data_IF_708558351328
#
_entry.id   IF_708558351328
#
_cell.length_a   1.000
_cell.length_b   1.000
_cell.length_c   1.000
_cell.angle_alpha   90.00
_cell.angle_beta   90.00
_cell.angle_gamma   90.00
#
_symmetry.space_group_name_H-M   'P 1'
#
loop_
_entity.id
_entity.type
_entity.pdbx_description
1 polymer ?
#
# COMPACT_ATOMS: atom_id res chain seq x y z
N UNK A 1 -35.79 8.13 6.23
CA UNK A 1 -35.08 8.87 5.40
C UNK A 1 -34.30 7.94 4.48
N UNK A 2 -34.58 7.08 3.24
CA UNK A 2 -33.92 6.37 2.45
C UNK A 2 -32.39 7.09 2.02
N UNK A 3 -31.44 6.55 2.34
CA UNK A 3 -29.93 6.80 1.41
C UNK A 3 -30.08 6.57 -0.12
N UNK A 4 -30.29 7.82 -0.61
CA UNK A 4 -30.36 7.17 -2.35
C UNK A 4 -29.14 6.11 -2.40
N UNK A 5 -28.83 6.00 -3.14
CA UNK A 5 -27.51 4.49 -3.47
C UNK A 5 -26.80 5.42 -3.88
N UNK A 6 -25.02 5.47 -3.67
CA UNK A 6 -23.78 6.54 -4.07
C UNK A 6 -23.74 5.92 -5.24
N UNK A 7 -24.27 6.55 -6.65
CA UNK A 7 -23.57 6.62 -7.94
C UNK A 7 -22.08 5.78 -8.04
N UNK A 8 -21.35 4.91 -8.66
CA UNK A 8 -19.96 4.54 -9.04
C UNK A 8 -19.21 5.97 -9.49
N UNK A 9 -18.06 6.13 -8.73
CA UNK A 9 -17.58 6.98 -9.48
C UNK A 9 -16.16 6.79 -9.76
N UNK A 10 -15.49 7.64 -11.52
CA UNK A 10 -14.22 7.74 -11.50
C UNK A 10 -13.56 8.63 -11.37
N UNK A 11 -12.14 8.25 -10.91
CA UNK A 11 -11.46 9.58 -10.98
C UNK A 11 -10.22 9.28 -10.86
N UNK A 12 -9.28 9.83 -11.58
CA UNK A 12 -7.64 10.11 -12.34
C UNK A 12 -7.51 10.92 -11.80
N UNK A 13 -6.72 10.81 -10.50
CA UNK A 13 -6.10 11.85 -9.75
C UNK A 13 -4.46 11.68 -9.79
N UNK A 14 -3.57 12.92 -9.51
CA UNK A 14 -2.48 13.13 -8.82
C UNK A 14 -2.54 13.38 -7.75
N UNK A 15 -2.10 12.42 -6.69
CA UNK A 15 -2.01 12.26 -4.96
C UNK A 15 -0.32 12.93 -4.17
N UNK A 16 -0.23 13.81 -3.64
CA UNK A 16 0.43 13.94 -3.09
C UNK A 16 0.63 12.75 -1.89
N UNK A 17 1.99 12.79 -0.79
CA UNK A 17 2.32 11.89 -0.11
C UNK A 17 1.22 12.20 0.90
N UNK A 18 0.74 13.45 1.16
CA UNK A 18 -0.54 13.41 2.37
C UNK A 18 -1.83 12.68 2.36
N UNK A 19 -2.09 12.76 0.67
CA UNK A 19 -3.39 12.22 0.37
C UNK A 19 -3.58 10.66 -0.36
N UNK A 20 -2.24 10.04 0.09
CA UNK A 20 -2.40 8.68 -0.36
C UNK A 20 -3.01 7.61 0.89
N UNK A 21 -2.71 8.45 2.19
CA UNK A 21 -4.14 7.87 3.20
C UNK A 21 -4.85 7.44 2.95
N UNK A 22 -5.87 7.72 1.86
CA UNK A 22 -7.23 7.68 1.58
C UNK A 22 -6.98 6.74 -0.20
N UNK A 23 -6.24 6.69 -0.86
CA UNK A 23 -5.78 6.52 -2.09
C UNK A 23 -6.21 5.18 -2.00
N UNK A 24 -5.90 3.62 -1.32
CA UNK A 24 -7.15 2.50 -1.65
C UNK A 24 -8.11 2.29 -1.42
N UNK A 25 -8.78 1.85 -2.22
CA UNK A 25 -10.38 1.24 -1.85
C UNK A 25 -10.52 0.83 -0.73
N UNK A 26 -11.45 0.65 -0.04
CA UNK A 26 -11.68 0.07 1.16
C UNK A 26 -10.54 -0.49 2.57
N UNK A 27 -9.31 0.75 2.34
CA UNK A 27 -8.28 0.61 3.18
C UNK A 27 -7.36 2.19 3.11
N UNK A 28 -8.11 2.67 4.66
CA UNK A 28 -7.46 3.48 5.00
C UNK A 28 -6.10 3.30 5.51
N UNK A 29 -5.30 3.78 5.50
CA UNK A 29 -3.63 3.76 6.05
C UNK A 29 -3.08 4.59 5.70
N UNK A 30 -2.19 4.38 7.13
CA UNK A 30 -0.90 5.14 7.27
C UNK A 30 0.35 5.19 6.84
N UNK A 31 0.74 6.32 5.91
CA UNK A 31 1.85 5.93 5.15
C UNK A 31 2.99 6.72 5.81
N UNK A 32 4.01 6.23 5.84
CA UNK A 32 5.26 6.67 6.20
C UNK A 32 6.14 6.72 4.66
N UNK A 33 6.80 7.87 4.41
CA UNK A 33 7.85 8.69 3.40
C UNK A 33 9.31 7.55 3.28
N UNK A 34 9.30 6.74 2.56
CA UNK A 34 11.07 6.58 2.74
C UNK A 34 12.04 7.26 2.45
N UNK A 35 11.23 7.55 0.78
CA UNK A 35 12.07 8.17 0.03
C UNK A 35 12.13 9.76 -0.18
N UNK A 36 13.32 10.78 -0.63
CA UNK A 36 13.44 11.91 -1.06
C UNK A 36 12.80 11.81 -2.48
N UNK A 37 12.59 13.65 -3.40
CA UNK A 37 11.94 12.95 -4.43
C UNK A 37 10.64 13.05 -4.96
N UNK A 38 9.98 14.15 -4.86
CA UNK A 38 8.68 14.39 -5.13
C UNK A 38 8.23 14.36 -6.08
N UNK A 39 7.25 13.07 -6.78
CA UNK A 39 6.62 13.05 -7.74
C UNK A 39 5.46 12.69 -7.69
N UNK A 40 4.08 13.33 -7.75
CA UNK A 40 3.07 12.69 -7.45
C UNK A 40 2.59 11.46 -8.16
N UNK A 41 1.64 10.67 -6.96
CA UNK A 41 1.31 9.23 -7.55
C UNK A 41 0.06 9.31 -8.32
N UNK A 42 0.17 8.61 -9.46
CA UNK A 42 -1.37 8.51 -10.28
C UNK A 42 -1.85 7.72 -9.48
N UNK A 43 -3.39 7.78 -9.11
CA UNK A 43 -4.33 6.64 -9.28
C UNK A 43 -5.59 6.80 -9.89
N UNK A 44 -6.13 6.18 -11.05
CA UNK A 44 -7.23 5.96 -11.76
C UNK A 44 -8.41 5.02 -10.64
N UNK A 45 -9.24 5.51 -10.29
CA UNK A 45 -10.02 4.70 -9.57
C UNK A 45 -11.37 4.52 -9.39
N UNK A 46 -11.92 3.91 -9.75
CA UNK A 46 -13.40 3.31 -10.47
C UNK A 46 -13.89 2.73 -9.01
N UNK A 47 -14.87 2.87 -8.57
CA UNK A 47 -15.81 2.59 -7.52
C UNK A 47 -17.06 2.89 -7.02
N UNK A 48 -18.19 1.55 -7.14
CA UNK A 48 -19.24 2.15 -6.36
C UNK A 48 -19.18 1.79 -4.72
N UNK A 49 -19.37 2.63 -4.16
CA UNK A 49 -19.20 2.18 -2.46
C UNK A 49 -20.29 1.29 -2.04
N UNK A 50 -19.58 0.77 -1.21
CA UNK A 50 -19.77 -0.48 -0.51
C UNK A 50 -20.46 -1.70 -1.78
N UNK A 51 -19.70 -1.66 -2.72
CA UNK A 51 -20.26 -2.97 -3.65
C UNK A 51 -19.01 -3.65 -4.35
N UNK A 52 -18.34 -2.38 -5.10
CA UNK A 52 -16.80 -3.12 -5.42
C UNK A 52 -15.78 -2.05 -6.04
N UNK A 53 -14.50 -2.28 -6.31
CA UNK A 53 -13.46 -0.92 -6.36
C UNK A 53 -12.57 -1.27 -7.41
N UNK A 54 -12.16 -0.91 -8.54
CA UNK A 54 -11.08 -0.98 -9.01
C UNK A 54 -10.37 0.24 -9.10
N UNK A 55 -8.72 -0.50 -8.25
CA UNK A 55 -7.68 0.87 -8.58
C UNK A 55 -5.88 0.64 -8.95
N UNK A 56 -6.22 1.64 -10.13
CA UNK A 56 -5.11 0.96 -10.80
C UNK A 56 -3.84 2.54 -10.72
N UNK A 57 -3.25 2.37 -9.49
CA UNK A 57 -1.97 3.15 -9.16
C UNK A 57 -0.72 2.84 -9.88
N UNK A 58 0.03 4.27 -9.81
CA UNK A 58 1.42 4.24 -10.19
C UNK A 58 1.90 5.27 -9.45
N UNK A 59 3.28 4.58 -8.50
CA UNK A 59 3.95 5.24 -7.48
C UNK A 59 5.30 5.50 -8.34
N UNK A 60 5.39 6.64 -7.82
CA UNK A 60 6.62 7.54 -8.25
C UNK A 60 7.66 7.93 -6.73
N UNK A 61 6.73 7.52 -5.52
CA UNK A 61 7.94 7.57 -4.25
C UNK A 61 7.89 6.49 -3.68
N UNK A 62 8.97 5.88 -2.85
CA UNK A 62 8.93 4.98 -2.00
C UNK A 62 8.17 5.19 -0.41
N UNK A 63 7.17 4.57 0.01
CA UNK A 63 6.89 5.03 1.22
C UNK A 63 6.58 3.72 1.63
N UNK A 64 6.18 3.62 2.72
CA UNK A 64 5.53 2.28 3.85
C UNK A 64 3.79 2.50 3.91
N UNK A 65 3.19 1.77 3.79
CA UNK A 65 1.76 2.12 4.14
C UNK A 65 1.49 0.80 5.36
N UNK A 66 0.51 1.03 6.17
CA UNK A 66 -0.15 0.00 6.53
C UNK A 66 -1.59 0.28 7.32
N UNK A 67 -2.36 -0.37 7.65
CA UNK A 67 -4.00 -0.19 7.87
C UNK A 67 -4.91 -1.85 7.60
N UNK A 68 -5.98 -1.49 7.96
CA UNK A 68 -7.01 -2.45 8.94
C UNK A 68 -7.48 -2.78 7.06
N UNK A 69 -8.00 -3.75 6.15
CA UNK A 69 -8.48 -4.09 5.29
C UNK A 69 -9.90 -4.56 5.77
N UNK A 70 -10.98 -4.00 5.11
CA UNK A 70 -12.40 -4.61 4.97
C UNK A 70 -12.58 -5.69 5.11
N UNK A 71 -13.60 -5.89 6.30
CA UNK A 71 -13.93 -7.05 6.89
C UNK A 71 -14.90 -7.55 6.22
N UNK A 72 -15.58 -7.29 4.99
CA UNK A 72 -16.18 -7.76 4.33
C UNK A 72 -16.44 -8.24 2.84
N UNK A 73 -14.81 -7.82 2.51
CA UNK A 73 -14.18 -6.97 0.92
C UNK A 73 -12.71 -8.35 0.77
N UNK A 74 -12.81 -8.79 -0.31
CA UNK A 74 -11.49 -9.52 -0.60
C UNK A 74 -10.88 -8.20 -1.62
N UNK A 75 -9.13 -8.47 -1.67
CA UNK A 75 -8.65 -7.72 -2.91
C UNK A 75 -7.72 -8.26 -3.73
N UNK A 76 -7.88 -8.48 -5.18
CA UNK A 76 -7.44 -9.14 -5.62
C UNK A 76 -6.49 -8.46 -6.21
N UNK A 77 -5.21 -8.00 -5.76
CA UNK A 77 -3.59 -7.22 -6.83
C UNK A 77 -3.28 -8.07 -7.84
N UNK A 78 -3.50 -7.58 -9.02
CA UNK A 78 -2.84 -8.13 -10.31
C UNK A 78 -1.55 -7.52 -10.40
N UNK A 79 -0.62 -7.73 -10.38
CA UNK A 79 0.96 -6.91 -10.69
C UNK A 79 1.54 -6.95 -11.91
N UNK A 80 2.01 -5.83 -12.27
CA UNK A 80 2.36 -5.40 -13.34
C UNK A 80 3.45 -5.00 -13.84
N UNK A 81 4.04 -4.51 -12.90
CA UNK A 81 5.61 -4.51 -12.83
C UNK A 81 5.80 -4.24 -10.96
N UNK A 82 6.80 -4.93 -10.55
CA UNK A 82 6.71 -5.30 -9.01
C UNK A 82 7.81 -4.27 -8.16
N UNK A 83 9.04 -4.08 -9.09
CA UNK A 83 9.69 -3.03 -8.56
C UNK A 83 10.54 -3.36 -7.35
N UNK A 84 10.68 -4.37 -6.94
CA UNK A 84 10.99 -4.64 -5.81
C UNK A 84 9.85 -4.44 -4.56
N UNK A 85 8.64 -4.12 -4.43
CA UNK A 85 8.08 -3.88 -3.88
C UNK A 85 7.42 -5.12 -2.81
N UNK A 86 6.83 -4.85 -1.86
CA UNK A 86 6.10 -6.00 -0.79
C UNK A 86 4.59 -5.47 -0.64
N UNK A 87 3.97 -6.53 -0.07
CA UNK A 87 2.76 -6.40 0.44
C UNK A 87 2.65 -7.38 1.31
N UNK A 88 1.76 -7.60 2.50
CA UNK A 88 1.73 -8.53 3.10
C UNK A 88 3.24 -9.49 3.34
N UNK A 89 3.86 -8.66 3.62
CA UNK A 89 5.51 -9.57 3.23
C UNK A 89 5.69 -10.63 2.02
N UNK A 90 4.98 -10.14 1.23
CA UNK A 90 5.06 -11.53 0.30
C UNK A 90 5.69 -10.61 -1.26
N UNK A 91 6.93 -10.64 -1.69
CA UNK A 91 7.95 -9.78 -2.19
C UNK A 91 7.18 -10.07 -3.44
N UNK A 92 6.60 -8.65 -3.98
CA UNK A 92 6.22 -8.60 -5.78
C UNK A 92 7.16 -9.02 -6.50
N UNK A 93 6.33 -9.68 -7.40
CA UNK A 93 6.89 -9.97 -8.77
C UNK A 93 6.22 -9.76 -10.30
N UNK A 94 6.60 -9.53 -10.92
CA UNK A 94 5.75 -9.28 -12.55
C UNK A 94 5.19 -10.18 -12.66
N UNK A 95 3.38 -10.36 -13.09
CA UNK A 95 2.68 -11.62 -13.64
C UNK A 95 1.87 -12.44 -12.19
N UNK A 96 2.31 -11.59 -11.01
CA UNK A 96 1.97 -12.36 -9.59
C UNK A 96 0.22 -11.50 -9.81
N UNK A 97 -0.35 -12.55 -9.08
CA UNK A 97 -1.57 -12.00 -8.48
C UNK A 97 -1.48 -12.48 -6.87
N UNK A 98 -1.56 -11.18 -5.87
CA UNK A 98 -1.74 -11.51 -4.68
C UNK A 98 -3.48 -11.28 -4.24
N UNK A 99 -3.51 -12.03 -3.34
CA UNK A 99 -5.00 -12.51 -2.76
C UNK A 99 -5.25 -11.86 -1.24
N UNK A 100 -5.99 -10.44 -0.72
CA UNK A 100 -5.97 -10.22 0.36
C UNK A 100 -7.13 -10.37 1.30
N UNK A 101 -7.37 -10.80 1.99
CA UNK A 101 -8.23 -11.61 2.46
C UNK A 101 -9.13 -10.62 3.68
N UNK A 102 -10.28 -10.44 3.72
CA UNK A 102 -10.96 -9.93 4.37
C UNK A 102 -10.61 -9.83 6.20
N UNK A 103 -10.57 -8.24 6.42
CA UNK A 103 -10.03 -8.30 8.09
C UNK A 103 -8.66 -8.26 7.93
N UNK A 104 -7.98 -8.66 7.20
CA UNK A 104 -6.49 -8.37 6.98
C UNK A 104 -5.74 -6.68 7.63
N UNK A 105 -4.66 -7.16 8.52
CA UNK A 105 -4.02 -6.04 8.53
C UNK A 105 -3.27 -5.91 7.27
N UNK A 106 -3.22 -5.09 6.65
CA UNK A 106 -2.61 -4.79 5.38
C UNK A 106 -0.97 -4.15 5.80
N UNK A 107 0.09 -4.75 5.16
CA UNK A 107 1.43 -4.02 5.88
C UNK A 107 2.30 -3.74 3.67
N UNK A 108 2.40 -2.67 3.28
CA UNK A 108 3.22 -2.59 2.15
C UNK A 108 3.96 -1.84 2.14
N UNK A 109 5.67 -2.26 1.35
CA UNK A 109 6.59 -1.25 1.09
C UNK A 109 6.78 -1.30 -0.60
N UNK A 110 6.38 -0.23 -1.06
CA UNK A 110 5.71 0.63 -2.20
C UNK A 110 7.43 1.02 -2.52
N UNK A 111 7.99 0.53 -3.42
CA UNK A 111 9.26 1.35 -4.42
C UNK A 111 8.44 2.10 -5.94
N UNK A 112 9.38 3.06 -5.84
CA UNK A 112 8.89 3.79 -7.36
C UNK A 112 8.65 2.99 -8.76
N UNK A 113 7.85 3.04 -9.65
CA UNK A 113 7.38 2.66 -10.76
C UNK A 113 6.73 1.15 -10.29
N UNK A 114 6.37 0.91 -9.47
CA UNK A 114 5.08 -0.10 -8.98
C UNK A 114 3.72 0.23 -9.94
N UNK A 115 3.43 -0.94 -10.57
CA UNK A 115 1.73 -0.60 -10.66
C UNK A 115 1.49 -2.12 -11.07
N UNK A 116 0.05 -1.88 -10.33
CA UNK A 116 -0.43 -3.02 -10.50
C UNK A 116 -2.20 -2.55 -10.76
N UNK A 117 -3.01 -3.58 -10.91
CA UNK A 117 -4.36 -3.31 -10.44
C UNK A 117 -5.28 -4.17 -9.31
N UNK A 118 -5.76 -3.49 -8.07
CA UNK A 118 -6.46 -4.21 -7.68
C UNK A 118 -7.85 -4.32 -7.64
N UNK A 119 -8.62 -5.16 -7.77
CA UNK A 119 -9.95 -6.02 -7.75
C UNK A 119 -10.73 -5.36 -6.21
N UNK A 120 -11.34 -4.57 -5.84
CA UNK A 120 -11.82 -4.87 -4.44
C UNK A 120 -13.08 -5.13 -4.38
N UNK A 121 -13.57 -6.28 -3.98
CA UNK A 121 -15.32 -6.98 -4.10
C UNK A 121 -15.57 -7.47 -2.99
N UNK A 122 -17.13 -7.32 -2.62
CA UNK A 122 -17.52 -8.40 -1.50
C UNK A 122 -17.15 -9.70 -1.66
N UNK A 123 -17.10 -10.47 -0.57
CA UNK A 123 -16.59 -11.69 -0.04
C UNK A 123 -17.66 -12.67 -0.95
N UNK A 124 -18.44 -12.26 -1.09
CA UNK A 124 -19.99 -13.22 -1.39
C UNK A 124 -20.02 -12.96 -2.98
N UNK A 125 -19.30 -11.80 -3.45
CA UNK A 125 -19.42 -11.46 -4.98
C UNK A 125 -18.15 -12.54 -5.70
N UNK A 126 -17.06 -12.24 -4.90
CA UNK A 126 -16.08 -13.24 -5.36
C UNK A 126 -16.06 -15.35 -5.43
N UNK A 127 -16.84 -15.50 -4.23
CA UNK A 127 -17.43 -16.57 -3.99
C UNK A 127 -18.00 -16.95 -5.42
N UNK A 128 -19.07 -16.14 -5.70
CA UNK A 128 -20.16 -16.57 -6.54
C UNK A 128 -19.03 -16.65 -8.40
N UNK A 129 -18.20 -15.68 -8.29
CA UNK A 129 -17.47 -15.32 -9.33
C UNK A 129 -16.32 -17.01 -9.21
N UNK A 130 -15.55 -17.26 -8.30
CA UNK A 130 -14.76 -18.31 -8.47
C UNK A 130 -16.20 -20.09 -8.50
N UNK A 131 -17.23 -19.97 -8.26
CA UNK A 131 -18.04 -21.03 -8.11
C UNK A 131 -18.18 -21.17 -9.64
N UNK A 132 -18.76 -20.08 -10.40
CA UNK A 132 -19.00 -19.94 -12.39
C UNK A 132 -17.67 -20.28 -12.98
N UNK A 133 -16.43 -20.26 -12.76
CA UNK A 133 -14.97 -20.31 -12.98
C UNK A 133 -14.65 -21.68 -12.45
N UNK A 134 -14.47 -22.49 -11.74
CA UNK A 134 -13.62 -23.38 -11.11
C UNK A 134 -14.79 -24.58 -11.06
N UNK A 135 -16.34 -24.70 -10.96
CA UNK A 135 -17.19 -25.06 -11.13
C UNK A 135 -17.13 -25.64 -9.35
N UNK A 136 -16.44 -24.97 -8.85
CA UNK A 136 -16.05 -25.23 -7.07
C UNK A 136 -16.14 -24.40 -6.26
N UNK A 137 -17.16 -24.72 -5.26
CA UNK A 137 -17.00 -23.49 -3.98
C UNK A 137 -15.60 -23.73 -3.49
N UNK A 138 -14.55 -22.66 -3.33
CA UNK A 138 -13.76 -22.94 -2.22
C UNK A 138 -14.27 -22.35 -0.94
N UNK A 139 -14.60 -23.24 -0.37
CA UNK A 139 -15.23 -23.27 1.00
C UNK A 139 -14.35 -22.37 2.14
N UNK A 140 -13.34 -22.42 1.91
CA UNK A 140 -11.91 -21.43 2.63
C UNK A 140 -11.28 -20.54 1.79
N UNK A 141 -11.77 -19.35 1.83
CA UNK A 141 -11.84 -18.15 1.60
C UNK A 141 -10.05 -18.36 2.30
N UNK A 142 -8.97 -18.27 1.95
CA UNK A 142 -7.34 -18.13 2.62
C UNK A 142 -8.13 -16.99 3.77
N UNK A 143 -7.52 -17.58 4.85
CA UNK A 143 -7.21 -16.57 6.48
C UNK A 143 -6.06 -16.03 5.86
N UNK A 144 -5.35 -16.18 5.10
CA UNK A 144 -4.00 -15.22 4.95
C UNK A 144 -3.93 -14.80 3.80
N UNK A 145 -2.93 -13.61 3.79
CA UNK A 145 -2.76 -13.26 2.34
C UNK A 145 -2.20 -14.25 1.25
N UNK A 146 -2.18 -14.24 0.52
CA UNK A 146 -1.54 -15.72 -0.62
C UNK A 146 -0.75 -15.04 -2.24
N UNK A 147 -0.40 -15.50 -2.58
CA UNK A 147 0.24 -15.42 -3.88
C UNK A 147 0.16 -15.87 -4.94
N UNK A 148 0.29 -15.96 -6.28
CA UNK A 148 -0.05 -16.71 -7.12
C UNK A 148 0.92 -16.75 -8.22
N UNK A 149 1.93 -16.75 -9.06
CA UNK A 149 2.45 -16.23 -10.15
C UNK A 149 1.41 -16.62 -11.22
N UNK A 150 1.33 -16.51 -13.01
CA UNK A 150 1.02 -16.59 -13.50
C UNK A 150 1.70 -17.12 -14.53
N UNK A 151 0.62 -17.99 -15.44
CA UNK A 151 1.50 -18.42 -17.21
C UNK A 151 1.50 -17.16 -17.80
N UNK A 152 2.73 -16.76 -18.88
CA UNK A 152 3.09 -15.46 -19.20
C UNK A 152 1.52 -15.38 -20.50
N UNK A 153 0.79 -16.20 -20.64
CA UNK A 153 -0.45 -15.97 -22.07
C UNK A 153 -0.94 -15.68 -20.44
N UNK A 154 -1.98 -15.97 -19.66
CA UNK A 154 -2.53 -15.36 -19.06
C UNK A 154 -2.11 -14.26 -18.23
N UNK A 155 -1.29 -14.07 -17.61
CA UNK A 155 -0.78 -12.42 -17.42
C UNK A 155 -0.71 -11.59 -18.50
N UNK A 156 -0.55 -11.70 -19.62
CA UNK A 156 -0.78 -11.58 -20.70
C UNK A 156 -2.15 -10.73 -21.08
N UNK A 157 -2.83 -11.76 -21.00
CA UNK A 157 -4.48 -11.83 -21.26
C UNK A 157 -5.06 -10.90 -20.38
N UNK A 158 -4.79 -10.74 -18.82
CA UNK A 158 -5.49 -10.05 -17.95
C UNK A 158 -5.05 -8.63 -17.74
N UNK A 159 -3.76 -8.37 -18.29
CA UNK A 159 -3.14 -7.28 -18.68
C UNK A 159 -3.49 -6.31 -20.24
N UNK A 160 -4.22 -7.09 -20.74
CA UNK A 160 -4.55 -6.05 -21.85
C UNK A 160 -6.30 -5.92 -21.96
N UNK A 161 -6.50 -6.66 -20.85
CA UNK A 161 -8.34 -5.54 -20.36
C UNK A 161 -8.03 -4.85 -19.34
N UNK A 162 -6.49 -4.19 -18.98
CA UNK A 162 -6.90 -3.65 -17.79
C UNK A 162 -7.33 -1.79 -18.57
N UNK A 163 -6.45 -1.26 -19.49
CA UNK A 163 -6.56 -0.27 -20.03
C UNK A 163 -8.20 -0.05 -20.68
N UNK A 164 -8.73 -0.77 -21.77
CA UNK A 164 -9.77 -0.51 -22.47
C UNK A 164 -11.05 -0.74 -21.30
N UNK A 165 -10.93 -1.29 -20.11
CA UNK A 165 -11.52 -1.08 -19.21
C UNK A 165 -11.49 0.34 -18.32
N UNK A 166 -10.05 0.81 -17.85
CA UNK A 166 -9.39 2.22 -17.66
C UNK A 166 -10.44 3.04 -18.24
N UNK A 167 -10.60 3.13 -19.69
CA UNK A 167 -11.08 3.90 -20.68
C UNK A 167 -12.91 3.78 -20.77
N UNK A 168 -13.06 2.80 -20.77
CA UNK A 168 -14.61 2.29 -20.90
C UNK A 168 -15.09 3.08 -19.90
N UNK A 169 -14.79 3.21 -18.50
CA UNK A 169 -14.87 4.01 -16.99
C UNK A 169 -14.65 5.50 -17.45
N UNK A 170 -13.71 5.78 -17.99
CA UNK A 170 -13.76 6.85 -18.02
C UNK A 170 -14.44 7.38 -18.97
N UNK A 171 -14.92 7.01 -20.11
CA UNK A 171 -15.72 7.35 -20.98
C UNK A 171 -17.36 7.35 -20.59
N UNK A 172 -17.56 6.62 -19.69
CA UNK A 172 -18.65 6.14 -19.09
C UNK A 172 -18.93 6.99 -17.86
N UNK A 173 -18.05 7.86 -17.28
CA UNK A 173 -18.04 8.81 -15.93
C UNK A 173 -19.00 10.07 -16.42
N UNK A 174 -19.50 10.26 -17.88
CA UNK A 174 -20.34 10.83 -18.01
C UNK A 174 -22.07 10.70 -18.37
N UNK A 175 -22.59 9.32 -17.76
CA UNK A 175 -23.37 8.90 -18.12
C UNK A 175 -23.85 8.10 -16.77
N UNK A 176 -24.48 8.66 -15.84
CA UNK A 176 -24.26 7.91 -14.30
C UNK A 176 -24.85 6.53 -14.47
N UNK A 177 -26.25 6.55 -15.25
CA UNK A 177 -26.81 5.09 -15.11
C UNK A 177 -26.46 3.87 -15.95
N UNK A 178 -24.73 3.97 -16.37
CA UNK A 178 -24.58 2.75 -16.99
C UNK A 178 -23.38 2.04 -16.12
N UNK A 179 -23.18 2.76 -14.97
CA UNK A 179 -22.60 2.49 -13.84
C UNK A 179 -23.39 1.63 -12.71
N UNK A 180 -24.17 1.45 -12.65
CA UNK A 180 -24.92 1.32 -11.13
C UNK A 180 -25.05 -0.42 -10.84
N UNK A 181 -24.51 -1.44 -12.26
CA UNK A 181 -24.30 -2.87 -12.39
C UNK A 181 -22.60 -2.59 -12.27
N UNK A 182 -21.93 -3.90 -11.79
CA UNK A 182 -20.60 -4.17 -12.16
C UNK A 182 -20.52 -4.64 -13.67
N UNK A 183 -19.15 -3.74 -14.14
CA UNK A 183 -20.05 -3.88 -16.00
C UNK A 183 -19.15 -5.21 -16.30
N UNK A 184 -19.83 -5.53 -17.40
CA UNK A 184 -19.33 -7.09 -17.91
C UNK A 184 -17.82 -7.10 -17.79
N UNK A 185 -17.65 -6.24 -18.20
CA UNK A 185 -15.71 -6.26 -18.47
C UNK A 185 -15.11 -6.67 -16.86
N UNK A 186 -15.71 -5.61 -15.83
CA UNK A 186 -15.18 -6.26 -14.47
C UNK A 186 -15.71 -7.95 -13.93
N UNK A 187 -16.68 -8.24 -14.45
CA UNK A 187 -16.82 -9.56 -14.40
C UNK A 187 -15.81 -10.72 -14.83
N UNK A 188 -15.46 -9.97 -16.12
CA UNK A 188 -14.93 -11.17 -16.93
C UNK A 188 -13.45 -11.35 -16.85
N UNK A 189 -13.12 -9.88 -16.13
CA UNK A 189 -11.66 -9.23 -14.99
C UNK A 189 -11.43 -10.44 -14.11
N UNK A 190 -12.13 -10.56 -13.63
CA UNK A 190 -12.61 -11.17 -12.34
C UNK A 190 -12.65 -12.47 -12.19
N UNK A 191 -12.89 -13.26 -13.85
CA UNK A 191 -13.07 -14.60 -14.01
C UNK A 191 -12.23 -15.09 -14.52
N UNK A 192 -11.51 -14.14 -15.31
CA UNK A 192 -10.01 -14.39 -15.98
C UNK A 192 -8.94 -14.86 -14.54
N UNK A 193 -9.09 -13.97 -13.79
CA UNK A 193 -8.18 -14.01 -12.83
C UNK A 193 -8.45 -15.50 -11.86
N UNK A 194 -10.18 -15.67 -11.36
CA UNK A 194 -9.93 -17.16 -10.99
C UNK A 194 -9.51 -17.85 -11.50
N UNK A 195 -10.21 -18.40 -12.91
CA UNK A 195 -9.37 -19.38 -13.96
C UNK A 195 -8.25 -19.24 -13.78
N UNK A 196 -7.24 -18.24 -14.29
CA UNK A 196 -5.70 -18.12 -14.02
C UNK A 196 -5.27 -18.65 -12.65
N UNK A 197 -5.31 -18.50 -11.28
CA UNK A 197 -5.24 -18.87 -10.13
C UNK A 197 -5.39 -20.24 -10.02
N UNK A 198 -6.68 -20.94 -11.00
CA UNK A 198 -7.21 -22.40 -10.65
C UNK A 198 -5.93 -23.24 -11.29
N UNK A 199 -5.57 -22.46 -12.94
CA UNK A 199 -4.79 -23.32 -13.53
C UNK A 199 -3.61 -23.34 -12.88
N UNK A 200 -2.68 -22.32 -12.24
CA UNK A 200 -1.64 -22.00 -11.64
C UNK A 200 -1.31 -23.05 -9.83
N UNK A 201 -0.53 -23.73 -10.62
CA UNK A 201 -0.62 -25.38 -9.64
C UNK A 201 0.65 -24.67 -8.48
N UNK A 202 1.07 -23.69 -8.95
CA UNK A 202 2.17 -23.13 -7.92
C UNK A 202 1.84 -21.93 -7.39
N UNK A 203 1.65 -22.16 -6.47
CA UNK A 203 1.23 -21.70 -5.22
C UNK A 203 2.97 -20.91 -5.08
N UNK A 204 3.27 -19.92 -4.90
CA UNK A 204 4.71 -19.38 -4.93
C UNK A 204 4.49 -19.86 -3.08
N UNK A 205 5.85 -20.58 -2.87
CA UNK A 205 5.63 -20.26 -1.11
C UNK A 205 5.43 -18.91 -0.72
N UNK A 206 4.85 -18.76 -0.12
CA UNK A 206 4.60 -17.08 0.45
C UNK A 206 5.86 -16.39 0.64
N UNK A 207 7.23 -17.20 1.29
CA UNK A 207 8.03 -16.75 1.57
C UNK A 207 8.92 -18.23 1.35
N UNK A 208 10.37 -18.23 0.63
CA UNK A 208 11.65 -18.70 0.87
C UNK A 208 11.82 -18.47 1.95
N UNK A 209 12.07 -19.44 2.97
CA UNK A 209 12.53 -19.41 4.38
C UNK A 209 13.45 -18.24 4.56
N UNK A 210 14.79 -18.20 3.75
CA UNK A 210 15.65 -17.00 3.99
C UNK A 210 14.69 -15.62 3.68
N UNK A 211 13.94 -15.17 2.84
CA UNK A 211 12.67 -14.11 2.82
C UNK A 211 12.33 -13.66 3.76
N UNK A 212 11.59 -14.91 4.29
CA UNK A 212 10.88 -14.50 5.55
C UNK A 212 11.57 -14.98 6.88
N UNK A 213 13.13 -14.79 7.20
CA UNK A 213 13.97 -14.26 8.14
C UNK A 213 14.22 -13.01 8.05
N UNK A 214 14.57 -12.69 6.78
CA UNK A 214 14.88 -11.07 7.03
C UNK A 214 13.59 -9.96 6.97
N UNK A 215 12.56 -10.78 6.27
CA UNK A 215 11.10 -9.80 6.69
C UNK A 215 10.77 -9.61 8.07
N UNK A 216 10.76 -11.19 9.12
CA UNK A 216 10.74 -11.11 10.27
C UNK A 216 11.67 -10.23 11.45
N UNK A 217 12.80 -10.69 10.80
CA UNK A 217 13.97 -9.43 11.43
C UNK A 217 13.54 -8.10 11.60
N UNK A 218 13.45 -7.70 9.89
CA UNK A 218 13.18 -6.18 9.65
C UNK A 218 12.19 -5.39 10.77
N UNK A 219 10.46 -6.43 10.13
CA UNK A 219 9.52 -6.19 11.23
C UNK A 219 9.55 -5.98 12.58
N UNK A 220 10.30 -7.00 13.29
CA UNK A 220 10.79 -7.04 14.68
C UNK A 220 11.59 -6.00 15.02
N UNK A 221 12.49 -5.10 14.36
CA UNK A 221 13.54 -4.62 14.04
C UNK A 221 12.49 -2.91 14.19
N UNK A 222 11.57 -2.96 13.35
CA UNK A 222 10.68 -1.79 12.90
C UNK A 222 9.65 -1.68 13.97
N UNK A 223 9.28 -2.59 14.48
CA UNK A 223 8.16 -2.53 16.29
C UNK A 223 9.04 -2.13 16.89
N UNK A 224 10.39 -2.76 17.70
CA UNK A 224 10.90 -2.14 18.48
C UNK A 224 11.24 -0.14 18.25
N UNK A 225 11.49 -0.07 16.91
CA UNK A 225 12.13 1.43 16.54
C UNK A 225 10.98 2.21 16.75
N UNK A 226 9.76 1.93 16.72
CA UNK A 226 8.17 2.14 16.96
C UNK A 226 8.08 2.67 18.20
N UNK A 227 8.39 1.63 19.30
CA UNK A 227 7.78 1.25 20.72
C UNK A 227 9.37 2.82 21.19
N UNK A 228 10.21 2.57 20.40
CA UNK A 228 11.49 3.34 20.70
C UNK A 228 11.21 4.65 19.73
N UNK A 229 10.77 5.25 19.54
CA UNK A 229 10.79 6.41 18.64
C UNK A 229 11.74 7.73 19.11
N UNK A 230 11.36 8.21 20.06
CA UNK A 230 11.71 9.71 20.97
C UNK A 230 12.97 9.04 21.36
N UNK A 231 13.33 7.73 21.75
CA UNK A 231 14.86 7.40 22.47
C UNK A 231 15.92 7.69 20.94
N UNK A 232 17.21 7.54 21.55
CA UNK A 232 18.24 7.47 20.92
C UNK A 232 18.60 5.83 20.48
N UNK A 233 18.36 5.16 19.34
CA UNK A 233 18.41 4.03 18.65
C UNK A 233 19.75 3.84 18.14
N UNK A 234 20.76 3.47 18.61
CA UNK A 234 21.69 2.80 17.89
C UNK A 234 21.74 1.37 17.29
N UNK A 235 22.36 1.51 15.70
CA UNK A 235 22.40 0.44 15.39
C UNK A 235 22.87 -0.93 16.42
N UNK A 236 24.02 -0.83 17.23
CA UNK A 236 24.38 -2.15 18.06
C UNK A 236 23.10 -1.94 18.65
N UNK A 237 22.46 -1.45 19.48
CA UNK A 237 21.09 -2.06 20.05
C UNK A 237 20.27 -2.32 19.47
N UNK A 238 19.58 -1.98 18.42
CA UNK A 238 18.71 -2.80 17.14
C UNK A 238 19.13 -4.03 17.56
N UNK A 239 20.66 -4.26 16.65
CA UNK A 239 21.00 -5.70 16.45
C UNK A 239 21.03 -6.68 17.72
N UNK A 240 21.15 -6.18 18.59
CA UNK A 240 21.41 -6.60 19.58
C UNK A 240 19.73 -7.33 20.46
N UNK A 241 18.96 -6.34 20.35
CA UNK A 241 17.33 -6.51 20.70
C UNK A 241 17.03 -7.77 19.52
N UNK A 242 17.40 -7.67 18.12
CA UNK A 242 16.83 -8.54 17.18
C UNK A 242 17.82 -10.04 17.03
N UNK A 243 19.03 -9.95 17.78
CA UNK A 243 19.62 -11.19 18.07
C UNK A 243 20.49 -11.36 16.89
N UNK A 244 20.81 -9.87 15.69
CA UNK A 244 21.47 -10.10 14.43
C UNK A 244 22.57 -9.47 14.48
N UNK A 245 23.48 -9.93 13.47
CA UNK A 245 24.47 -9.23 13.09
C UNK A 245 24.24 -7.70 12.68
N UNK A 246 25.11 -6.59 12.27
CA UNK A 246 24.83 -5.38 11.88
C UNK A 246 24.67 -5.76 9.87
N UNK A 247 25.31 -6.60 9.57
CA UNK A 247 25.25 -6.77 8.37
C UNK A 247 24.07 -7.75 7.87
N UNK A 248 23.30 -8.52 8.78
CA UNK A 248 22.16 -9.30 8.85
C UNK A 248 21.01 -8.22 8.51
N UNK A 249 21.58 -7.18 10.01
CA UNK A 249 20.25 -6.17 9.88
C UNK A 249 20.06 -5.10 8.61
N UNK A 250 21.31 -5.08 7.96
CA UNK A 250 21.46 -3.86 6.71
C UNK A 250 20.86 -5.14 5.36
N UNK A 251 20.81 -6.31 5.51
CA UNK A 251 20.90 -6.83 4.44
C UNK A 251 19.05 -7.00 4.58
N UNK A 252 18.39 -6.89 5.84
CA UNK A 252 17.30 -7.15 5.89
C UNK A 252 16.31 -6.06 5.80
N UNK A 253 16.85 -4.67 5.80
CA UNK A 253 16.59 -3.69 5.52
C UNK A 253 16.09 -3.47 4.26
N UNK A 254 17.12 -3.31 3.65
CA UNK A 254 17.16 -3.20 2.42
C UNK A 254 16.17 -4.24 1.38
N UNK A 255 16.28 -5.06 1.70
CA UNK A 255 15.33 -6.06 1.06
C UNK A 255 14.31 -5.94 1.47
N UNK A 256 13.61 -5.28 2.36
CA UNK A 256 12.22 -5.34 2.90
C UNK A 256 11.80 -3.90 2.64
N UNK A 257 12.63 -2.90 2.72
CA UNK A 257 12.13 -1.37 2.94
C UNK A 257 13.03 -0.83 2.16
N UNK A 258 14.08 -1.54 0.80
CA UNK A 258 14.67 -0.33 0.33
C UNK A 258 15.25 0.22 0.79
N UNK A 259 15.54 0.52 1.72
CA UNK A 259 16.32 1.81 2.71
C UNK A 259 17.14 1.07 3.63
N UNK A 260 18.37 2.08 4.24
CA UNK A 260 19.18 1.15 5.58
C UNK A 260 18.32 1.65 6.60
N UNK A 261 18.98 0.58 7.93
CA UNK A 261 18.24 0.96 9.32
C UNK A 261 17.98 2.26 9.54
N UNK A 262 19.30 3.04 9.63
CA UNK A 262 19.34 4.44 10.15
C UNK A 262 18.74 5.34 9.00
N UNK A 263 18.52 5.35 7.52
CA UNK A 263 17.72 6.09 7.32
C UNK A 263 16.21 5.96 6.97
N UNK A 264 15.91 4.65 7.69
CA UNK A 264 14.54 4.23 8.17
C UNK A 264 14.08 5.23 9.25
N UNK A 265 15.07 4.85 9.97
CA UNK A 265 15.00 5.68 11.89
C UNK A 265 14.33 6.78 11.79
N UNK A 266 15.39 7.61 10.59
CA UNK A 266 15.38 8.98 10.67
C UNK A 266 13.82 9.22 9.60
N UNK A 267 13.50 8.45 8.55
CA UNK A 267 12.43 8.24 8.05
C UNK A 267 11.45 8.44 8.33
N UNK A 268 11.15 7.72 9.53
CA UNK A 268 10.01 7.57 10.75
C UNK A 268 9.81 8.72 11.41
N UNK A 269 10.83 9.19 12.06
CA UNK A 269 10.95 10.41 12.57
C UNK A 269 10.54 11.56 11.94
N UNK A 270 11.19 11.74 11.29
CA UNK A 270 10.72 12.82 9.82
C UNK A 270 8.98 12.00 9.61
N UNK A 271 8.55 11.71 9.33
CA UNK A 271 6.77 11.64 9.24
C UNK A 271 6.14 11.60 10.85
N UNK A 272 6.77 10.92 11.44
CA UNK A 272 6.04 11.89 13.02
C UNK A 272 6.01 12.83 13.14
N UNK A 273 7.42 13.68 13.40
CA UNK A 273 7.40 14.94 12.88
C UNK A 273 6.70 15.81 12.11
N UNK A 274 5.87 15.15 10.86
CA UNK A 274 5.12 16.15 9.76
C UNK A 274 3.63 16.29 10.61
N UNK A 275 3.23 14.56 11.39
CA UNK A 275 2.06 14.32 11.80
C UNK A 275 1.96 15.50 12.86
N UNK A 276 2.79 15.67 13.70
CA UNK A 276 2.95 16.66 14.99
C UNK A 276 2.47 17.83 14.20
N UNK A 277 3.98 18.35 13.26
CA UNK A 277 3.52 19.69 12.95
C UNK A 277 2.34 20.05 11.76
N UNK A 278 1.70 19.43 10.84
CA UNK A 278 0.19 18.89 11.02
C UNK A 278 -0.72 19.76 11.84
N UNK A 279 -0.76 19.44 12.92
CA UNK A 279 -1.78 19.47 14.12
C UNK A 279 -1.53 20.91 15.01
N UNK A 280 0.11 21.22 14.65
CA UNK A 280 0.66 21.99 15.90
C UNK A 280 0.62 23.72 15.69
N UNK A 281 -0.21 24.29 14.96
CA UNK A 281 -1.03 25.23 14.54
C UNK A 281 -2.13 25.66 15.79
N UNK A 282 -2.77 24.83 16.22
CA UNK A 282 -4.20 24.46 16.73
C UNK A 282 -3.56 24.32 18.53
N UNK A 283 -2.54 23.52 18.50
CA UNK A 283 -1.50 23.29 19.84
C UNK A 283 -0.44 24.50 20.20
N UNK A 284 0.05 25.15 19.61
CA UNK A 284 0.94 26.58 19.59
C UNK A 284 2.41 25.49 19.75
N UNK A 285 2.23 24.37 19.04
CA UNK A 285 4.02 23.85 19.33
C UNK A 285 4.80 24.51 18.54
N UNK A 286 6.10 24.56 18.85
CA UNK A 286 6.99 24.84 17.98
C UNK A 286 8.08 23.68 17.35
N UNK A 287 8.40 24.32 15.74
CA UNK A 287 8.96 22.97 15.49
C UNK A 287 10.19 22.70 15.92
N UNK A 288 10.77 23.37 17.03
CA UNK A 288 11.74 22.91 17.85
C UNK A 288 11.80 21.60 19.21
N UNK A 289 10.53 21.84 19.43
CA UNK A 289 9.62 21.21 20.42
C UNK A 289 9.13 19.77 20.03
N UNK A 290 8.68 20.16 18.64
CA UNK A 290 8.40 18.71 18.02
C UNK A 290 9.51 17.79 16.93
N UNK A 291 10.67 18.73 16.90
CA UNK A 291 11.81 17.60 16.66
C UNK A 291 12.37 17.06 17.82
N UNK A 292 12.09 17.55 18.82
CA UNK A 292 12.96 16.67 20.39
C UNK A 292 11.88 15.73 20.73
N UNK A 293 10.61 15.99 20.67
CA UNK A 293 9.83 14.62 21.08
C UNK A 293 9.64 13.64 19.96
N UNK A 294 10.46 13.87 18.84
CA UNK A 294 10.32 12.72 17.50
C UNK A 294 11.92 12.47 17.94
N UNK A 295 12.77 12.32 19.27
CA UNK A 295 13.69 12.21 19.40
C UNK A 295 15.12 12.34 18.24
N UNK A 296 14.64 14.16 17.75
CA UNK A 296 15.89 14.85 17.00
C UNK A 296 16.52 15.56 17.76
N UNK A 297 17.66 15.43 18.03
CA UNK A 297 18.73 16.28 18.71
C UNK A 297 19.39 17.58 18.14
N UNK A 298 19.79 17.07 16.88
CA UNK A 298 20.16 18.16 15.36
C UNK A 298 19.47 19.01 15.02
N UNK A 299 18.73 20.00 14.99
CA UNK A 299 17.82 21.04 14.89
C UNK A 299 18.14 21.60 13.37
N UNK A 300 19.51 21.76 12.96
CA UNK A 300 20.16 22.22 11.46
C UNK A 300 19.88 20.83 10.61
N UNK A 301 19.83 19.91 11.23
CA UNK A 301 20.31 18.70 10.18
C UNK A 301 18.56 18.68 10.19
N UNK A 302 17.82 18.43 10.79
CA UNK A 302 16.22 18.51 10.77
C UNK A 302 16.11 19.06 9.91
N UNK A 303 15.93 20.45 9.99
CA UNK A 303 15.30 21.81 8.43
C UNK A 303 15.60 20.79 7.52
N UNK A 304 17.03 20.62 7.37
CA UNK A 304 17.37 20.08 6.19
C UNK A 304 17.32 18.73 5.44
N UNK A 305 16.75 17.75 6.57
CA UNK A 305 16.30 16.14 6.27
C UNK A 305 14.40 16.42 5.76
N UNK A 306 13.90 17.51 6.74
CA UNK A 306 12.92 17.03 6.54
C UNK A 306 12.52 17.74 4.92
N UNK A 307 13.38 18.79 4.53
CA UNK A 307 13.00 19.88 3.07
C UNK A 307 13.18 18.48 1.82
N UNK A 308 14.42 17.86 2.00
CA UNK A 308 14.56 16.58 1.57
C UNK A 308 13.52 15.92 1.61
N UNK A 309 12.74 15.38 2.20
CA UNK A 309 11.82 14.15 1.97
C UNK A 309 10.67 15.03 1.99
N UNK A 310 10.38 15.86 2.30
CA UNK A 310 9.02 16.74 2.20
C UNK A 310 8.35 17.84 0.80
N UNK A 311 9.95 17.95 0.52
CA UNK A 311 9.98 19.36 -0.55
C UNK A 311 9.58 20.77 0.12
N UNK A 312 8.81 20.22 1.46
CA UNK A 312 8.59 21.88 2.25
C UNK A 312 9.79 22.08 3.31
N UNK A 313 9.49 23.04 4.55
CA UNK A 313 10.11 23.54 5.39
C UNK A 313 9.23 22.85 6.77
N UNK A 314 9.53 22.68 7.91
CA UNK A 314 8.95 22.33 8.59
C UNK A 314 7.65 23.78 9.06
N UNK A 315 8.37 24.66 9.08
CA UNK A 315 7.44 25.99 9.26
C UNK A 315 6.57 26.13 8.05
N UNK A 316 6.64 25.65 7.11
CA UNK A 316 5.76 25.73 5.62
C UNK A 316 5.01 25.30 5.91
N UNK A 317 4.76 23.76 6.49
CA UNK A 317 4.19 22.53 6.95
C UNK A 317 2.99 23.46 8.37
N UNK A 318 3.38 23.99 9.39
CA UNK A 318 2.79 24.66 9.89
C UNK A 318 1.57 25.68 9.50
N UNK A 319 2.27 26.85 8.82
CA UNK A 319 1.27 27.76 7.80
C UNK A 319 0.56 27.10 6.90
N UNK A 320 1.00 25.87 6.36
CA UNK A 320 -0.45 24.71 5.82
C UNK A 320 -1.35 24.79 6.48
N UNK A 321 -0.78 23.71 7.50
CA UNK A 321 -2.26 23.13 8.10
C UNK A 321 -3.10 24.32 8.15
N UNK A 322 -4.39 23.73 7.61
CA UNK A 322 -5.97 24.62 7.98
C UNK A 322 -6.27 24.66 9.11
N UNK A 323 -6.59 25.51 9.36
CA UNK A 323 -7.35 25.76 11.04
C UNK A 323 -8.80 24.81 11.40
N UNK A 324 -8.41 23.92 12.08
CA UNK A 324 -9.92 23.22 12.39
C UNK A 324 -10.94 23.57 12.11
#
# INVERSE_FOLDING_TARGET
>A
MTKRPSLPSYRDVELGPDELTSAASGLPVKVDRLSSGWLPSRIRQIQSPGKWALDLPEFHCAFRAVGDFSPSSIALVSVQRACGSTICGIPLKDDMVVTIPAGTTVTATIQPGLRYAAAVVPTAIWAEIQALSTGMIEEQAADHPSAVRLATSHAQAIRNQIEPMADCFAAASTDPIQLEHPPLMLVEYLGALADARAVSDRHEPGITQSVGRHLRQARAAEDFIHAHIQEEIPIVRLCKEIGVSRRQMEYAFRATFGVSPLEFIRALRLNEARRQLTTARASGLSVTRVAMEVGITHLGRFAASYRSLFGESPKETIHRARPS
#
